data_IF_106485993110
#
_entry.id   IF_106485993110
#
_cell.length_a   1.000
_cell.length_b   1.000
_cell.length_c   1.000
_cell.angle_alpha   90.00
_cell.angle_beta   90.00
_cell.angle_gamma   90.00
#
_symmetry.space_group_name_H-M   'P 1'
#
loop_
_entity.id
_entity.type
_entity.pdbx_description
1 polymer ?
#
# COMPACT_ATOMS: atom_id res chain seq x y z
N UNK A 1 8.17 -18.00 2.71
CA UNK A 1 7.86 -17.20 3.68
C UNK A 1 8.61 -16.77 4.77
N UNK A 2 9.91 -16.41 4.44
CA UNK A 2 11.32 -16.47 5.49
C UNK A 2 11.53 -15.17 6.14
N UNK A 3 11.01 -14.16 6.01
CA UNK A 3 11.36 -12.99 6.21
C UNK A 3 10.87 -12.59 7.49
N UNK A 4 10.12 -13.29 8.10
CA UNK A 4 9.53 -13.17 9.40
C UNK A 4 10.47 -13.79 10.45
N UNK A 5 11.62 -14.73 10.17
CA UNK A 5 12.39 -15.10 11.15
C UNK A 5 13.26 -14.39 11.54
N UNK A 6 13.75 -13.28 10.34
CA UNK A 6 15.11 -12.66 11.37
C UNK A 6 14.34 -11.17 12.05
N UNK A 7 12.89 -10.83 12.26
CA UNK A 7 12.71 -10.13 12.50
C UNK A 7 12.10 -10.25 14.00
N UNK A 8 13.35 -9.76 15.57
CA UNK A 8 12.67 -9.94 16.42
C UNK A 8 12.22 -8.61 17.18
N UNK A 9 11.43 -8.48 17.06
CA UNK A 9 11.04 -7.16 17.62
C UNK A 9 11.57 -6.97 19.43
N UNK A 10 12.33 -5.98 19.68
CA UNK A 10 12.64 -6.11 20.90
C UNK A 10 12.03 -4.92 21.27
N UNK A 11 11.37 -4.47 23.09
CA UNK A 11 11.67 -3.64 23.44
C UNK A 11 12.76 -2.78 23.51
N UNK A 12 12.90 -1.59 23.44
CA UNK A 12 13.52 0.02 23.66
C UNK A 12 13.47 0.41 25.19
N UNK A 13 14.95 0.45 25.74
CA UNK A 13 14.75 1.23 27.00
C UNK A 13 14.13 2.54 26.42
N UNK A 14 14.19 3.09 27.49
CA UNK A 14 13.59 5.00 28.04
C UNK A 14 14.98 5.52 27.44
N UNK A 15 16.08 5.51 27.85
CA UNK A 15 17.49 5.91 27.18
C UNK A 15 17.60 5.95 25.67
N UNK A 16 17.21 5.08 25.44
CA UNK A 16 17.53 4.93 24.19
C UNK A 16 16.58 5.88 23.17
N UNK A 17 14.97 5.62 23.59
CA UNK A 17 14.10 6.38 22.49
C UNK A 17 14.71 7.69 22.89
N UNK A 18 15.06 8.54 24.19
CA UNK A 18 15.98 9.86 24.64
C UNK A 18 16.55 10.02 23.55
N UNK A 19 17.83 9.39 23.55
CA UNK A 19 18.59 9.46 22.34
C UNK A 19 18.40 9.39 21.24
N UNK A 20 17.28 8.70 20.73
CA UNK A 20 16.79 8.46 19.02
C UNK A 20 16.17 9.84 19.00
N UNK A 21 15.47 10.92 20.31
CA UNK A 21 14.92 12.15 20.18
C UNK A 21 15.73 13.12 19.67
N UNK A 22 16.74 13.14 20.63
CA UNK A 22 18.10 13.95 20.06
C UNK A 22 18.42 13.84 19.19
N UNK A 23 18.87 12.91 18.72
CA UNK A 23 19.13 12.96 17.27
C UNK A 23 18.51 13.32 15.97
N UNK A 24 17.32 14.17 16.06
CA UNK A 24 16.59 14.46 15.35
C UNK A 24 15.86 13.91 14.48
N UNK A 25 16.39 12.48 14.24
CA UNK A 25 15.38 11.51 13.44
C UNK A 25 14.32 11.70 14.24
N UNK A 26 13.35 12.28 13.92
CA UNK A 26 11.91 12.18 14.28
C UNK A 26 11.42 10.80 13.97
N UNK A 27 11.24 9.96 14.85
CA UNK A 27 11.03 8.50 14.65
C UNK A 27 9.34 8.87 13.95
N UNK A 28 8.88 8.68 13.18
CA UNK A 28 7.36 8.55 13.29
C UNK A 28 6.62 7.30 14.21
N UNK A 29 6.59 7.94 15.30
CA UNK A 29 5.84 6.41 16.10
C UNK A 29 5.10 5.97 15.76
N UNK A 30 4.47 4.89 15.82
CA UNK A 30 3.37 4.53 15.32
C UNK A 30 2.76 3.36 15.73
N UNK A 31 1.27 3.36 16.53
CA UNK A 31 0.51 2.22 17.35
C UNK A 31 0.88 0.88 16.38
N UNK A 32 1.34 -0.17 16.72
CA UNK A 32 0.69 -1.61 15.89
C UNK A 32 -0.59 -1.63 16.60
N UNK A 33 -0.87 -2.64 15.80
CA UNK A 33 -2.33 -3.54 16.30
C UNK A 33 -2.54 -4.69 15.41
N UNK A 34 -2.77 -5.33 16.14
CA UNK A 34 -3.30 -6.81 15.27
C UNK A 34 -4.41 -6.68 14.92
N UNK A 35 -5.22 -6.97 13.51
CA UNK A 35 -6.24 -8.04 13.21
C UNK A 35 -6.35 -9.23 13.12
N UNK A 36 -7.55 -10.25 13.94
CA UNK A 36 -8.03 -11.14 13.83
C UNK A 36 -7.97 -12.16 12.34
N UNK A 37 -7.26 -12.91 12.15
CA UNK A 37 -7.64 -13.67 10.64
C UNK A 37 -7.67 -15.17 11.05
N UNK A 38 -8.41 -15.97 9.92
CA UNK A 38 -8.69 -17.13 10.21
C UNK A 38 -7.41 -18.61 10.83
N UNK A 39 -6.34 -17.40 10.54
CA UNK A 39 -5.21 -18.58 10.80
C UNK A 39 -3.93 -17.86 11.59
N UNK A 40 -4.87 -16.75 12.02
CA UNK A 40 -3.67 -15.94 13.10
C UNK A 40 -3.86 -14.23 12.88
N UNK A 41 -2.80 -13.83 12.93
CA UNK A 41 -3.10 -12.05 13.60
C UNK A 41 -2.47 -11.34 11.80
N UNK A 42 -3.12 -10.57 11.65
CA UNK A 42 -2.52 -9.46 10.67
C UNK A 42 -2.22 -8.40 11.52
N UNK A 43 -0.49 -7.87 11.77
CA UNK A 43 -0.17 -6.86 12.05
C UNK A 43 -0.34 -5.55 10.98
N UNK A 44 -0.85 -4.54 11.49
CA UNK A 44 -0.95 -3.16 10.98
C UNK A 44 -0.59 -2.33 11.72
N UNK A 45 -0.40 -0.73 11.14
CA UNK A 45 0.17 0.23 11.93
C UNK A 45 -0.46 1.47 11.87
N UNK A 46 -0.89 1.68 12.92
CA UNK A 46 -1.86 2.97 13.15
C UNK A 46 -0.97 4.14 13.27
N UNK A 47 -0.80 4.57 11.52
CA UNK A 47 0.35 5.95 11.16
C UNK A 47 -0.30 6.98 11.95
N UNK A 48 -1.63 7.72 12.74
CA UNK A 48 -2.08 8.77 13.38
C UNK A 48 -1.66 8.52 14.53
N UNK A 49 -1.23 7.66 15.40
CA UNK A 49 -0.53 7.74 16.55
C UNK A 49 0.63 8.15 16.75
N UNK A 50 0.72 9.28 16.19
CA UNK A 50 2.69 10.28 16.36
C UNK A 50 2.52 10.73 17.47
N UNK A 51 3.01 10.03 18.47
CA UNK A 51 3.62 10.12 19.99
C UNK A 51 4.73 11.56 19.45
N UNK A 52 4.22 12.72 18.91
CA UNK A 52 4.81 14.01 18.49
C UNK A 52 4.53 14.34 20.55
N UNK A 53 5.48 14.84 20.73
CA UNK A 53 4.92 15.68 22.48
C UNK A 53 4.07 16.04 22.41
N UNK A 54 2.87 16.40 23.25
CA UNK A 54 1.95 17.09 23.84
C UNK A 54 1.47 18.60 23.26
N UNK A 55 2.18 18.82 22.13
CA UNK A 55 2.44 20.13 21.60
C UNK A 55 1.54 20.25 20.18
N UNK A 56 1.38 19.13 19.44
CA UNK A 56 1.13 19.30 17.80
C UNK A 56 -0.54 19.19 17.95
N UNK A 57 -1.15 20.39 17.89
CA UNK A 57 -2.74 20.24 17.51
C UNK A 57 -3.35 19.30 16.95
N UNK A 58 -4.37 19.28 17.23
CA UNK A 58 -5.29 17.72 15.85
C UNK A 58 -5.44 18.02 14.53
N UNK A 59 -5.14 19.77 13.94
CA UNK A 59 -5.28 19.98 12.77
C UNK A 59 -4.08 20.12 12.05
N UNK A 60 -2.48 19.75 13.10
CA UNK A 60 -1.43 20.05 12.29
C UNK A 60 -0.97 18.16 12.14
N UNK A 61 -1.68 17.68 12.28
CA UNK A 61 -2.14 15.76 11.82
C UNK A 61 -2.54 15.63 11.00
N UNK A 62 -3.73 15.99 10.85
CA UNK A 62 -4.80 16.10 9.66
C UNK A 62 -3.84 16.79 8.51
N UNK A 63 -3.43 18.18 8.22
CA UNK A 63 -2.58 18.35 7.60
C UNK A 63 -1.66 17.95 7.19
N UNK A 64 -0.82 16.90 7.82
CA UNK A 64 0.28 16.15 7.86
C UNK A 64 -0.43 14.75 6.64
N UNK A 65 -1.22 14.20 7.11
CA UNK A 65 -2.38 13.00 6.55
C UNK A 65 -2.36 13.69 5.21
N UNK A 66 -3.05 14.90 5.57
CA UNK A 66 -3.38 15.28 3.82
C UNK A 66 -2.23 15.29 2.72
N UNK A 67 -1.17 15.98 3.14
CA UNK A 67 -0.04 15.76 2.21
C UNK A 67 0.59 14.54 1.87
N UNK A 68 0.38 13.71 2.60
CA UNK A 68 1.03 11.99 2.27
C UNK A 68 0.24 11.84 1.57
N UNK A 69 -1.22 11.85 1.61
CA UNK A 69 -2.18 11.42 1.07
C UNK A 69 -2.50 12.00 -0.56
N UNK A 70 -2.04 13.58 -0.79
CA UNK A 70 -1.77 14.28 -1.79
C UNK A 70 -0.69 13.73 -2.68
N UNK A 71 0.59 12.92 -1.77
CA UNK A 71 1.59 12.66 -2.81
C UNK A 71 1.24 11.02 -3.36
N UNK A 72 0.70 10.37 -1.96
CA UNK A 72 0.38 8.91 -3.05
C UNK A 72 -0.83 9.52 -4.00
N UNK A 73 -1.65 10.46 -4.14
CA UNK A 73 -2.35 10.38 -5.51
C UNK A 73 -1.61 11.11 -7.07
N UNK A 74 -0.63 12.01 -6.40
CA UNK A 74 0.43 12.20 -7.43
C UNK A 74 0.92 10.78 -7.96
N UNK A 75 1.49 10.30 -6.84
CA UNK A 75 2.21 9.35 -7.68
C UNK A 75 1.03 8.06 -8.33
N UNK A 76 -0.09 7.90 -8.18
CA UNK A 76 -1.03 7.42 -8.28
C UNK A 76 -1.01 8.05 -10.04
N UNK A 77 -1.16 9.14 -10.24
CA UNK A 77 -1.48 9.63 -11.43
C UNK A 77 -0.08 8.98 -12.59
N UNK A 78 1.05 9.14 -12.20
CA UNK A 78 1.86 8.83 -12.86
C UNK A 78 2.01 7.59 -12.99
N UNK A 79 1.82 6.41 -12.04
CA UNK A 79 1.22 5.27 -12.21
C UNK A 79 0.42 4.81 -13.23
N UNK A 80 -0.87 5.44 -13.38
CA UNK A 80 -1.75 5.70 -14.28
C UNK A 80 -1.28 5.98 -15.67
N UNK A 81 -0.61 7.06 -15.85
CA UNK A 81 0.03 7.38 -17.15
C UNK A 81 0.93 6.34 -17.57
N UNK A 82 1.82 6.03 -16.79
CA UNK A 82 3.17 5.43 -17.13
C UNK A 82 2.07 4.19 -17.55
N UNK A 83 1.22 3.31 -17.07
CA UNK A 83 0.77 2.50 -17.48
C UNK A 83 -0.05 2.16 -18.76
N UNK A 84 -0.19 3.40 -19.00
CA UNK A 84 -0.42 3.66 -21.07
C UNK A 84 0.44 3.84 -21.95
N UNK A 85 1.31 4.86 -21.22
CA UNK A 85 2.31 4.76 -22.39
C UNK A 85 3.98 3.69 -22.19
N UNK A 86 3.93 3.07 -20.94
CA UNK A 86 4.68 1.89 -21.15
C UNK A 86 4.53 0.89 -20.20
N UNK A 87 3.52 -0.22 -20.91
CA UNK A 87 3.23 -1.10 -20.17
C UNK A 87 4.20 -2.05 -19.80
N UNK A 88 5.49 -2.48 -20.27
CA UNK A 88 6.38 -3.22 -20.30
C UNK A 88 6.76 -3.28 -18.85
N UNK A 89 6.50 -1.98 -17.93
CA UNK A 89 7.35 -1.73 -16.70
C UNK A 89 5.79 -2.09 -15.31
N UNK A 90 5.11 -1.94 -15.90
CA UNK A 90 3.54 -1.81 -14.77
C UNK A 90 2.78 -3.34 -15.40
N UNK A 91 2.84 -4.13 -16.31
CA UNK A 91 2.41 -5.02 -17.24
C UNK A 91 1.08 -4.81 -17.58
N UNK A 92 0.10 -6.05 -17.07
CA UNK A 92 -1.84 -6.00 -17.38
C UNK A 92 -2.68 -5.23 -16.20
N UNK A 93 -1.55 -4.72 -15.19
CA UNK A 93 -1.90 -3.89 -13.94
C UNK A 93 -2.92 -3.01 -13.95
N UNK A 94 -4.43 -3.17 -13.05
CA UNK A 94 -5.30 -2.32 -13.56
C UNK A 94 -5.15 -1.38 -12.14
N UNK A 95 -5.95 -0.32 -11.98
CA UNK A 95 -5.75 0.81 -10.61
C UNK A 95 -6.76 1.31 -10.36
N UNK A 96 -7.78 1.40 -11.46
CA UNK A 96 -9.41 1.49 -11.11
C UNK A 96 -10.18 0.30 -10.79
N UNK A 97 -11.02 0.53 -10.03
CA UNK A 97 -12.44 0.01 -9.20
C UNK A 97 -13.05 -0.63 -10.29
N UNK A 98 -13.32 -0.12 -12.04
CA UNK A 98 -14.41 -1.20 -12.92
C UNK A 98 -13.35 -1.75 -13.74
N UNK A 99 -11.73 -1.01 -13.63
CA UNK A 99 -11.06 -1.31 -15.01
C UNK A 99 -11.13 -2.84 -15.20
N UNK A 100 -10.57 -3.50 -14.20
CA UNK A 100 -10.62 -5.47 -14.59
C UNK A 100 -11.85 -6.07 -15.62
N UNK A 101 -12.75 -5.36 -15.01
CA UNK A 101 -14.23 -5.78 -15.58
C UNK A 101 -13.95 -4.65 -17.24
N UNK A 102 -13.72 -3.72 -17.45
CA UNK A 102 -13.63 -3.77 -18.86
C UNK A 102 -12.51 -4.10 -19.78
N UNK A 103 -11.41 -4.66 -19.12
CA UNK A 103 -10.16 -5.18 -19.37
C UNK A 103 -10.78 -6.49 -20.03
N UNK A 104 -11.61 -7.16 -19.26
CA UNK A 104 -11.90 -8.63 -19.27
C UNK A 104 -12.86 -8.35 -20.15
N UNK A 105 -14.12 -7.58 -20.08
CA UNK A 105 -14.72 -7.47 -21.35
C UNK A 105 -14.17 -7.53 -22.87
N UNK A 106 -13.29 -6.46 -23.17
CA UNK A 106 -12.66 -6.29 -24.52
C UNK A 106 -11.64 -7.82 -24.60
N UNK A 107 -10.77 -8.34 -23.70
CA UNK A 107 -10.66 -9.11 -23.86
C UNK A 107 -11.70 -10.47 -24.55
N UNK A 108 -12.63 -10.85 -23.93
CA UNK A 108 -14.03 -11.48 -24.43
C UNK A 108 -14.55 -11.45 -25.90
N UNK A 109 -14.36 -9.70 -25.92
CA UNK A 109 -15.14 -9.45 -26.78
C UNK A 109 -14.48 -9.86 -28.12
N UNK A 110 -12.97 -9.83 -28.25
CA UNK A 110 -12.25 -9.90 -28.85
C UNK A 110 -11.81 -10.86 -29.57
N UNK A 111 -12.34 -11.76 -28.82
CA UNK A 111 -12.59 -13.79 -29.20
C UNK A 111 -13.58 -14.14 -29.64
N UNK A 112 -14.99 -13.46 -28.99
CA UNK A 112 -15.65 -13.79 -30.26
C UNK A 112 -16.09 -13.20 -31.58
N UNK A 113 -15.37 -11.65 -31.54
CA UNK A 113 -15.12 -11.46 -32.78
C UNK A 113 -14.57 -12.36 -33.69
N UNK A 114 -13.72 -12.80 -33.63
CA UNK A 114 -12.36 -13.99 -34.23
C UNK A 114 -13.73 -15.04 -34.86
N UNK A 115 -14.94 -15.75 -34.74
CA UNK A 115 -15.59 -15.83 -35.37
C UNK A 115 -15.22 -16.96 -35.79
N UNK A 116 -13.63 -17.66 -35.12
CA UNK A 116 -13.37 -19.44 -34.87
C UNK A 116 -14.14 -19.80 -33.42
N UNK A 117 -13.94 -21.21 -33.10
CA UNK A 117 -13.97 -21.62 -31.73
C UNK A 117 -13.52 -21.21 -30.85
N UNK A 118 -13.96 -21.17 -29.58
CA UNK A 118 -13.44 -20.25 -28.12
C UNK A 118 -12.43 -21.44 -28.13
N UNK A 119 -11.08 -20.89 -27.15
CA UNK A 119 -9.56 -21.44 -26.95
C UNK A 119 -9.93 -22.06 -26.32
N UNK A 120 -9.49 -22.71 -25.75
CA UNK A 120 -9.40 -23.43 -24.07
C UNK A 120 -8.01 -22.73 -23.01
N UNK A 121 -8.76 -21.83 -22.54
CA UNK A 121 -8.29 -20.64 -21.47
C UNK A 121 -7.71 -21.66 -20.42
N UNK A 122 -6.43 -21.69 -19.71
CA UNK A 122 -5.39 -21.69 -18.38
C UNK A 122 -5.62 -20.54 -17.47
N UNK A 123 -6.52 -20.40 -16.17
CA UNK A 123 -5.82 -19.57 -15.23
C UNK A 123 -5.01 -19.96 -13.66
N UNK A 124 -4.40 -18.95 -13.34
CA UNK A 124 -3.79 -18.89 -12.13
C UNK A 124 -4.73 -17.74 -11.13
N UNK A 125 -4.60 -17.91 -9.90
CA UNK A 125 -5.21 -17.01 -9.34
C UNK A 125 -3.98 -16.89 -8.29
#
# INVERSE_FOLDING_TARGET
>A
RNHFVKLQLRPLSSEEIETIRQKKIVPVVAKLRFIPKRNGLRPIVRMNGVVEPRALSKESRQKKINHYNTQLKNLFSVLNYERTVNTSFIGSSVFGKDDIYKTWKQFVTKILKSGGEIPHFYCVK
#
